data_IF_357828953099
#
_entry.id   IF_357828953099
#
_cell.length_a   1.000
_cell.length_b   1.000
_cell.length_c   1.000
_cell.angle_alpha   90.00
_cell.angle_beta   90.00
_cell.angle_gamma   90.00
#
_symmetry.space_group_name_H-M   'P 1'
#
loop_
_entity.id
_entity.type
_entity.pdbx_description
1 polymer ?
#
# COMPACT_ATOMS: atom_id res chain seq x y z
N UNK A 1 -25.54 19.19 -22.59
CA UNK A 1 -25.58 17.79 -22.81
C UNK A 1 -25.43 17.40 -23.84
N UNK A 2 -24.60 16.28 -24.55
CA UNK A 2 -24.55 15.30 -24.80
C UNK A 2 -23.84 13.91 -24.32
N UNK A 3 -24.18 13.54 -23.67
CA UNK A 3 -23.61 11.74 -23.49
C UNK A 3 -23.65 10.92 -24.84
N UNK A 4 -22.54 10.56 -25.36
CA UNK A 4 -22.31 10.16 -26.69
C UNK A 4 -20.68 10.11 -26.44
N UNK A 5 -19.55 9.41 -25.32
CA UNK A 5 -18.87 9.27 -25.95
C UNK A 5 -18.22 8.12 -24.59
N UNK A 6 -19.49 7.46 -23.98
CA UNK A 6 -18.93 6.44 -22.86
C UNK A 6 -17.87 5.43 -23.51
N UNK A 7 -16.83 4.92 -24.17
CA UNK A 7 -15.97 4.28 -24.57
C UNK A 7 -15.01 4.13 -24.69
N UNK A 8 -14.02 3.87 -23.74
CA UNK A 8 -12.74 3.49 -23.93
C UNK A 8 -11.63 4.36 -23.12
N UNK A 9 -11.73 4.95 -21.78
CA UNK A 9 -11.28 6.08 -21.05
C UNK A 9 -10.92 5.71 -19.74
N UNK A 10 -10.87 4.27 -19.21
CA UNK A 10 -11.11 3.60 -17.97
C UNK A 10 -9.31 3.68 -17.68
N UNK A 11 -8.50 3.56 -19.02
CA UNK A 11 -7.23 3.19 -18.88
C UNK A 11 -5.94 3.99 -18.20
N UNK A 12 -6.29 5.49 -18.21
CA UNK A 12 -5.35 6.63 -17.92
C UNK A 12 -5.62 6.87 -16.61
N UNK A 13 -4.79 7.12 -15.88
CA UNK A 13 -4.51 7.76 -14.45
C UNK A 13 -4.42 9.62 -14.50
N UNK A 14 -4.87 9.91 -13.72
CA UNK A 14 -5.61 11.53 -13.61
C UNK A 14 -4.20 11.98 -12.97
N UNK A 15 -3.47 13.46 -13.24
CA UNK A 15 -3.04 14.15 -12.09
C UNK A 15 -3.64 14.51 -10.67
N UNK A 16 -4.92 13.94 -10.86
CA UNK A 16 -5.51 14.01 -9.65
C UNK A 16 -5.65 12.69 -9.02
N UNK A 17 -5.81 11.85 -9.13
CA UNK A 17 -5.74 10.59 -8.84
C UNK A 17 -4.66 10.52 -8.62
N UNK A 18 -2.93 10.65 -9.15
CA UNK A 18 -1.70 10.50 -8.80
C UNK A 18 -1.61 11.43 -7.41
N UNK A 19 -1.78 12.25 -7.16
CA UNK A 19 -1.63 12.79 -5.46
C UNK A 19 -2.56 12.45 -4.88
N UNK A 20 -3.57 12.02 -5.12
CA UNK A 20 -4.53 11.44 -3.72
C UNK A 20 -4.14 10.06 -3.53
N UNK A 21 -3.75 9.27 -4.68
CA UNK A 21 -2.93 8.03 -3.89
C UNK A 21 -1.60 8.49 -3.13
N UNK A 22 -0.75 8.97 -3.63
CA UNK A 22 0.32 9.89 -3.34
C UNK A 22 -0.16 9.73 -1.79
N UNK A 23 -0.73 10.82 -1.55
CA UNK A 23 -1.61 11.22 -0.71
C UNK A 23 -1.82 9.78 0.79
N UNK A 24 -2.80 9.06 0.20
CA UNK A 24 -3.07 7.84 1.06
C UNK A 24 -2.00 6.89 1.35
N UNK A 25 -0.63 6.65 0.42
CA UNK A 25 0.51 5.78 0.94
C UNK A 25 1.30 7.13 1.55
N UNK A 26 1.47 8.26 1.96
CA UNK A 26 2.17 9.35 2.49
C UNK A 26 3.42 9.13 1.92
N UNK A 27 3.57 9.13 0.62
CA UNK A 27 5.03 9.31 0.07
C UNK A 27 5.01 10.74 -0.73
N UNK A 28 6.27 10.44 -0.64
CA UNK A 28 6.48 11.99 -1.21
C UNK A 28 6.92 12.04 -2.77
N UNK A 29 7.10 13.40 -3.54
CA UNK A 29 7.27 13.12 -4.84
C UNK A 29 8.82 12.45 -5.21
N UNK A 30 9.69 12.31 -4.66
CA UNK A 30 10.83 11.37 -4.62
C UNK A 30 10.25 10.13 -4.09
N UNK A 31 9.90 10.06 -3.44
CA UNK A 31 9.73 8.20 -3.24
C UNK A 31 8.81 8.07 -4.46
N UNK A 32 7.56 8.70 -5.24
CA UNK A 32 7.15 8.19 -5.99
C UNK A 32 7.71 8.24 -7.39
N UNK A 33 9.18 9.01 -7.17
CA UNK A 33 9.58 8.99 -8.57
C UNK A 33 10.49 7.66 -8.52
N UNK A 34 11.42 7.53 -7.20
CA UNK A 34 12.30 6.34 -7.19
C UNK A 34 11.72 5.06 -7.43
N UNK A 35 9.95 4.68 -6.88
CA UNK A 35 10.02 3.46 -7.19
C UNK A 35 8.85 3.89 -8.31
N UNK A 36 8.41 4.10 -9.25
CA UNK A 36 8.20 4.55 -10.59
C UNK A 36 9.37 4.22 -11.48
N UNK A 37 10.52 4.72 -11.18
CA UNK A 37 11.70 5.52 -11.84
C UNK A 37 11.70 6.13 -13.18
N UNK A 38 10.18 6.83 -12.95
CA UNK A 38 9.75 8.49 -13.55
C UNK A 38 10.38 9.45 -12.83
N UNK A 39 10.96 10.29 -13.60
CA UNK A 39 12.03 11.35 -13.42
C UNK A 39 11.07 12.20 -12.56
N UNK A 40 11.42 12.79 -11.10
CA UNK A 40 10.74 13.89 -10.03
C UNK A 40 10.34 14.79 -11.23
N UNK A 41 10.81 15.60 -12.37
CA UNK A 41 10.86 16.52 -13.15
C UNK A 41 9.59 16.43 -14.02
N UNK A 42 8.98 15.22 -14.33
CA UNK A 42 8.25 14.34 -14.96
C UNK A 42 7.08 14.51 -14.26
N UNK A 43 7.37 13.61 -13.04
CA UNK A 43 6.29 13.90 -12.15
C UNK A 43 5.44 14.73 -11.64
N UNK A 44 6.39 16.25 -11.20
CA UNK A 44 5.79 17.30 -11.03
C UNK A 44 5.09 17.77 -12.27
N UNK A 45 5.15 17.80 -12.87
CA UNK A 45 4.65 18.58 -14.54
C UNK A 45 3.41 17.55 -14.81
N UNK A 46 3.65 16.33 -14.48
CA UNK A 46 2.58 15.37 -14.69
C UNK A 46 1.21 15.73 -13.47
N UNK A 47 1.59 15.84 -12.09
CA UNK A 47 0.78 16.35 -11.27
C UNK A 47 0.03 18.14 -11.43
N UNK A 48 1.16 18.82 -11.81
CA UNK A 48 0.45 20.04 -12.73
C UNK A 48 -0.74 19.86 -13.64
N UNK A 49 -0.47 18.55 -14.21
CA UNK A 49 -1.45 18.74 -15.55
C UNK A 49 -0.60 19.39 -16.95
N UNK A 50 0.80 19.72 -16.53
CA UNK A 50 1.65 20.54 -17.79
C UNK A 50 2.30 19.16 -19.05
N UNK A 51 1.87 20.03 -20.31
CA UNK A 51 1.99 19.31 -21.37
C UNK A 51 1.25 17.91 -21.23
N UNK A 52 1.99 17.47 -22.64
CA UNK A 52 1.15 15.88 -22.60
C UNK A 52 1.92 14.94 -22.19
N UNK A 53 2.22 14.16 -21.42
CA UNK A 53 2.60 12.77 -20.69
C UNK A 53 2.96 11.76 -22.02
N UNK A 54 3.41 11.21 -21.88
CA UNK A 54 4.13 9.72 -22.17
C UNK A 54 3.46 8.87 -21.97
N UNK A 55 2.91 8.42 -22.94
CA UNK A 55 1.79 6.82 -22.20
C UNK A 55 2.50 6.12 -21.44
N UNK A 56 3.90 5.50 -21.67
CA UNK A 56 5.24 4.83 -20.70
C UNK A 56 5.02 5.76 -19.41
N UNK A 57 4.80 6.67 -19.28
CA UNK A 57 4.66 7.45 -17.64
C UNK A 57 3.73 7.49 -17.06
N UNK A 58 2.75 7.56 -17.65
CA UNK A 58 1.11 7.08 -17.40
C UNK A 58 1.66 5.32 -17.03
N UNK A 59 1.33 4.78 -18.03
CA UNK A 59 1.43 3.44 -17.21
C UNK A 59 2.68 2.98 -15.98
N UNK A 60 3.79 3.62 -16.06
CA UNK A 60 4.49 3.27 -14.87
C UNK A 60 4.05 3.82 -13.49
N UNK A 61 3.73 5.32 -13.30
CA UNK A 61 2.88 5.44 -12.34
C UNK A 61 1.54 4.60 -11.83
N UNK A 62 1.10 4.01 -12.77
CA UNK A 62 -0.61 3.36 -12.21
C UNK A 62 0.39 1.80 -11.63
N UNK A 63 1.19 1.69 -12.18
CA UNK A 63 1.65 0.01 -12.00
C UNK A 63 2.20 0.22 -10.89
N UNK A 64 3.14 1.38 -10.69
CA UNK A 64 3.78 1.46 -9.20
C UNK A 64 2.78 1.65 -8.12
N UNK A 65 1.30 2.42 -8.44
CA UNK A 65 0.56 2.71 -7.76
C UNK A 65 -0.29 1.64 -7.17
N UNK A 66 -0.74 0.37 -8.20
CA UNK A 66 -1.71 -0.38 -8.05
C UNK A 66 -0.72 -1.46 -7.44
N UNK A 67 0.51 -1.91 -7.46
CA UNK A 67 1.29 -2.83 -6.73
C UNK A 67 1.19 -2.14 -5.25
N UNK A 68 0.77 -1.22 -5.18
CA UNK A 68 1.17 -0.59 -3.60
C UNK A 68 -0.51 -0.76 -2.84
N UNK A 69 -1.36 -0.71 -3.78
CA UNK A 69 -2.94 -1.71 -3.38
C UNK A 69 -3.37 0.21 -3.30
N UNK A 70 -3.57 0.91 -4.33
CA UNK A 70 -4.26 1.97 -5.20
C UNK A 70 -4.92 1.52 -6.15
N UNK A 71 -6.20 1.18 -6.24
CA UNK A 71 -7.63 1.37 -6.75
C UNK A 71 -7.91 2.21 -7.11
N UNK A 72 -7.60 2.66 -9.19
CA UNK A 72 -8.10 3.46 -9.75
C UNK A 72 -9.31 3.05 -10.31
N UNK A 73 -10.78 3.91 -10.17
CA UNK A 73 -12.28 3.85 -10.59
C UNK A 73 -11.87 5.04 -11.59
N UNK A 74 -13.12 4.66 -12.78
CA UNK A 74 -13.86 5.70 -13.68
C UNK A 74 -13.76 6.91 -12.76
N UNK A 75 -13.39 8.11 -13.56
CA UNK A 75 -13.16 9.60 -12.92
C UNK A 75 -12.23 9.64 -12.15
N UNK A 76 -12.21 10.84 -11.13
CA UNK A 76 -11.05 11.14 -9.93
C UNK A 76 -10.93 10.44 -9.09
N UNK A 77 -11.83 9.41 -8.83
CA UNK A 77 -11.60 8.31 -7.21
C UNK A 77 -10.56 7.39 -7.47
N UNK A 78 -9.80 7.81 -5.95
CA UNK A 78 -8.55 6.36 -5.93
C UNK A 78 -9.53 5.65 -4.82
N UNK A 79 -8.84 4.32 -4.02
CA UNK A 79 -9.38 3.45 -3.23
C UNK A 79 -7.94 3.35 -2.67
N UNK A 80 -7.63 3.25 -1.93
CA UNK A 80 -7.03 2.34 -0.91
C UNK A 80 -7.15 0.71 -0.09
N UNK A 81 -6.34 -0.16 -0.73
CA UNK A 81 -6.89 -1.48 -0.14
C UNK A 81 -6.13 -2.24 0.54
N UNK A 82 -4.96 -1.28 1.03
CA UNK A 82 -4.11 -1.50 1.53
C UNK A 82 -4.35 -2.35 3.48
N UNK A 83 -3.79 -3.19 3.79
CA UNK A 83 -3.94 -3.23 5.09
C UNK A 83 -3.08 -3.50 5.92
N UNK A 84 -3.07 -3.26 7.31
CA UNK A 84 -1.47 -2.66 8.21
C UNK A 84 -1.35 -3.69 9.29
N UNK A 85 -0.77 -4.09 10.01
CA UNK A 85 -0.32 -4.47 10.78
C UNK A 85 0.76 -4.34 12.13
N UNK A 86 1.01 -4.24 13.30
CA UNK A 86 2.38 -4.14 13.82
C UNK A 86 3.24 -5.26 14.62
N UNK A 87 4.32 -4.99 14.50
CA UNK A 87 5.33 -6.16 15.02
C UNK A 87 5.76 -5.60 16.48
N UNK A 88 5.90 -6.32 17.33
CA UNK A 88 6.81 -5.52 18.04
C UNK A 88 8.29 -5.78 18.02
N UNK A 89 9.20 -5.05 18.78
CA UNK A 89 10.57 -5.04 18.70
C UNK A 89 11.05 -6.57 19.18
N UNK A 90 12.15 -7.11 18.67
CA UNK A 90 12.55 -8.35 18.77
C UNK A 90 12.96 -9.40 17.65
N UNK A 91 11.59 -9.23 16.87
CA UNK A 91 11.99 -9.88 15.80
C UNK A 91 11.38 -8.92 14.13
N UNK A 92 11.99 -7.73 14.78
CA UNK A 92 12.84 -7.13 13.83
C UNK A 92 13.13 -7.18 12.15
N UNK A 93 12.73 -6.37 10.94
CA UNK A 93 12.35 -6.63 9.71
C UNK A 93 13.72 -7.09 8.87
N UNK A 94 14.44 -7.98 9.83
CA UNK A 94 15.40 -8.59 8.82
C UNK A 94 14.47 -9.96 8.45
N UNK A 95 13.33 -10.41 8.67
CA UNK A 95 12.91 -11.60 8.56
C UNK A 95 12.03 -11.25 7.10
N UNK A 96 11.67 -9.88 7.13
CA UNK A 96 10.63 -9.39 6.29
C UNK A 96 11.08 -8.42 5.05
N UNK A 97 11.13 -8.69 3.97
CA UNK A 97 11.58 -7.75 2.85
C UNK A 97 10.26 -7.16 2.02
N UNK A 98 10.66 -6.26 1.29
CA UNK A 98 9.27 -5.52 0.43
C UNK A 98 8.97 -6.63 -0.78
N UNK A 99 7.64 -6.69 -0.65
CA UNK A 99 6.97 -8.19 -1.37
C UNK A 99 7.14 -9.50 -1.16
N UNK A 100 7.69 -9.70 -0.11
CA UNK A 100 7.53 -10.69 0.91
C UNK A 100 5.97 -10.94 1.07
N UNK A 101 5.65 -12.39 0.34
CA UNK A 101 4.30 -13.01 1.02
C UNK A 101 3.89 -13.52 1.96
N UNK A 102 2.89 -13.22 2.86
CA UNK A 102 2.46 -13.66 4.08
C UNK A 102 0.82 -14.09 4.16
N UNK A 103 0.66 -14.51 5.67
CA UNK A 103 -0.54 -15.19 6.01
C UNK A 103 -0.17 -15.12 7.21
N UNK A 104 -1.62 -14.43 7.59
CA UNK A 104 -2.26 -13.60 9.17
C UNK A 104 -3.09 -14.85 9.58
N UNK A 105 -2.95 -15.33 10.72
CA UNK A 105 -3.92 -16.63 11.50
C UNK A 105 -3.66 -15.74 12.93
N UNK A 106 -5.10 -16.47 13.67
CA UNK A 106 -5.05 -16.53 14.84
C UNK A 106 -5.35 -17.69 15.90
N UNK A 107 -4.73 -18.07 16.42
CA UNK A 107 -4.74 -19.54 17.17
C UNK A 107 -5.69 -19.21 18.39
N UNK A 108 -6.35 -20.38 18.98
CA UNK A 108 -6.95 -20.12 20.13
C UNK A 108 -6.44 -19.85 20.90
N UNK A 109 -7.01 -18.67 21.78
CA UNK A 109 -6.68 -18.28 22.99
C UNK A 109 -4.91 -17.58 22.64
N UNK A 110 -4.49 -17.79 21.65
CA UNK A 110 -3.39 -17.11 21.36
C UNK A 110 -3.24 -15.98 20.31
N UNK A 111 -2.38 -15.12 20.64
CA UNK A 111 -2.03 -13.96 19.67
C UNK A 111 -2.08 -14.11 18.39
N UNK A 112 -2.28 -13.44 17.62
CA UNK A 112 -1.93 -12.95 16.29
C UNK A 112 -0.81 -13.75 16.04
N UNK A 113 -0.75 -14.21 14.55
CA UNK A 113 0.60 -14.49 14.04
C UNK A 113 0.90 -14.38 12.60
N UNK A 114 2.02 -13.88 12.32
CA UNK A 114 2.60 -13.33 10.82
C UNK A 114 3.28 -14.64 10.18
N UNK A 115 2.83 -15.57 9.38
CA UNK A 115 3.67 -16.47 8.48
C UNK A 115 4.21 -15.64 7.37
N UNK A 116 5.57 -16.06 6.93
CA UNK A 116 5.98 -15.77 5.94
C UNK A 116 6.39 -16.76 4.83
N UNK A 117 5.60 -16.87 3.75
CA UNK A 117 5.83 -18.26 2.96
C UNK A 117 7.62 -18.55 2.69
N UNK A 118 8.10 -17.81 2.14
CA UNK A 118 9.20 -18.23 1.78
C UNK A 118 10.24 -18.59 2.87
N UNK A 119 10.14 -18.75 4.15
CA UNK A 119 11.17 -19.31 4.98
C UNK A 119 9.71 -19.77 6.11
N UNK A 120 8.69 -20.21 6.33
CA UNK A 120 8.04 -21.19 6.95
C UNK A 120 7.62 -20.34 8.03
N UNK A 121 8.46 -19.05 8.42
CA UNK A 121 8.29 -18.80 10.27
C UNK A 121 7.24 -18.20 10.43
N UNK A 122 6.70 -18.53 11.66
CA UNK A 122 5.82 -17.67 12.22
C UNK A 122 6.22 -17.05 13.37
N UNK A 123 5.53 -15.72 13.13
CA UNK A 123 5.80 -14.14 14.28
C UNK A 123 4.54 -13.69 15.06
N UNK A 124 5.28 -13.16 16.33
CA UNK A 124 3.87 -12.78 17.13
C UNK A 124 3.55 -11.86 16.85
N UNK A 125 2.37 -11.09 16.49
CA UNK A 125 1.97 -9.98 16.32
C UNK A 125 0.92 -9.26 17.11
N UNK A 126 1.00 -7.77 17.24
CA UNK A 126 -0.18 -7.35 18.09
C UNK A 126 -1.75 -8.12 17.10
N UNK A 127 -2.64 -7.98 18.10
CA UNK A 127 -4.06 -7.74 17.77
C UNK A 127 -4.77 -5.86 16.94
N UNK A 128 -5.76 -6.46 16.67
CA UNK A 128 -6.54 -5.27 16.13
C UNK A 128 -6.48 -4.60 17.30
N UNK A 129 -6.81 -3.49 16.95
CA UNK A 129 -6.97 -1.83 18.36
C UNK A 129 -8.60 -2.27 18.74
N UNK A 130 -9.07 -1.88 19.75
CA UNK A 130 -10.54 -2.15 20.06
C UNK A 130 -11.23 -1.24 19.70
N UNK A 131 -10.83 -0.14 18.98
CA UNK A 131 -11.03 1.09 18.17
C UNK A 131 -10.72 2.19 17.64
N UNK A 132 -10.75 2.98 17.23
CA UNK A 132 -10.34 3.95 16.04
C UNK A 132 -10.50 4.38 14.56
N UNK A 133 -9.94 5.16 13.77
CA UNK A 133 -10.04 5.39 12.59
C UNK A 133 -9.82 3.91 11.91
N UNK A 134 -8.48 3.84 12.31
CA UNK A 134 -7.41 2.84 11.38
C UNK A 134 -8.14 1.73 11.69
N UNK A 135 -8.87 0.89 12.61
CA UNK A 135 -9.61 -0.58 12.94
C UNK A 135 -10.07 -1.00 11.73
N UNK A 136 -10.62 -0.52 10.80
CA UNK A 136 -11.14 -1.58 9.45
C UNK A 136 -10.19 -1.79 8.51
N UNK A 137 -8.88 -1.65 8.50
CA UNK A 137 -7.79 -1.64 7.84
C UNK A 137 -6.83 -2.39 8.64
N UNK A 138 -7.12 -2.76 9.93
CA UNK A 138 -5.92 -3.68 10.35
C UNK A 138 -6.52 -5.04 9.72
N UNK A 139 -5.05 -5.51 10.00
CA UNK A 139 -5.06 -7.55 9.19
C UNK A 139 -5.74 -8.07 10.32
N UNK A 140 -6.65 -9.45 9.59
CA UNK A 140 -7.37 -10.23 10.58
C UNK A 140 -6.78 -11.50 10.10
N UNK A 141 -7.72 -12.45 11.06
CA UNK A 141 -7.57 -13.70 10.46
C UNK A 141 -7.82 -14.16 9.20
N UNK A 142 -6.98 -14.90 8.36
CA UNK A 142 -7.14 -15.35 7.25
C UNK A 142 -7.26 -14.28 6.26
N UNK A 143 -6.50 -13.46 6.49
CA UNK A 143 -5.54 -11.76 5.64
C UNK A 143 -4.79 -12.82 4.92
N UNK A 144 -4.00 -13.04 3.72
CA UNK A 144 -2.58 -13.04 3.01
C UNK A 144 -2.60 -11.75 2.09
N UNK A 145 -1.57 -12.09 1.58
CA UNK A 145 -0.97 -10.84 0.59
C UNK A 145 0.58 -10.23 0.41
N UNK A 146 0.73 -9.47 -0.22
CA UNK A 146 1.99 -8.80 -0.45
C UNK A 146 2.77 -7.72 0.73
N UNK A 147 3.95 -7.28 0.95
CA UNK A 147 4.35 -6.51 1.67
C UNK A 147 4.31 -5.29 0.93
N UNK A 148 4.33 -4.36 1.18
CA UNK A 148 4.31 -2.91 0.20
C UNK A 148 5.02 -1.80 0.89
N UNK A 149 5.13 -2.20 2.50
CA UNK A 149 5.71 -0.78 3.32
C UNK A 149 6.39 -1.45 4.53
N UNK A 150 7.09 -1.32 5.26
CA UNK A 150 7.86 -1.56 6.49
C UNK A 150 8.41 -0.15 6.74
N UNK A 151 7.43 0.32 7.87
CA UNK A 151 8.24 1.48 8.87
C UNK A 151 8.16 1.14 10.83
N UNK A 152 9.40 1.42 10.92
CA UNK A 152 9.71 0.84 11.88
C UNK A 152 10.07 2.69 12.76
N UNK A 153 9.05 2.75 14.15
CA UNK A 153 9.24 3.84 14.94
C UNK A 153 9.41 3.30 16.59
N UNK A 154 9.30 4.30 17.28
CA UNK A 154 9.20 4.55 18.92
C UNK A 154 7.91 4.71 18.93
N UNK A 155 7.25 3.54 19.68
CA UNK A 155 6.26 3.46 20.53
C UNK A 155 6.47 3.46 21.89
N UNK A 156 5.62 4.36 22.72
CA UNK A 156 5.99 4.82 24.24
C UNK A 156 5.67 3.49 24.97
N UNK A 157 4.89 2.15 24.88
CA UNK A 157 4.68 1.52 25.37
C UNK A 157 5.30 0.30 25.42
N UNK A 158 5.22 0.30 23.69
CA UNK A 158 6.25 -1.05 23.25
C UNK A 158 7.76 -1.09 22.83
N UNK A 159 7.83 0.29 22.86
CA UNK A 159 9.50 0.69 22.63
C UNK A 159 9.68 0.69 20.79
N UNK A 160 10.35 0.01 20.62
CA UNK A 160 10.53 0.08 18.93
C UNK A 160 9.38 -0.89 18.03
N UNK A 161 8.29 -0.52 17.27
CA UNK A 161 7.63 -1.55 16.76
C UNK A 161 8.13 -1.39 14.73
N UNK A 162 7.48 -2.08 14.63
CA UNK A 162 7.39 -2.58 13.13
C UNK A 162 6.15 -2.75 12.69
N UNK A 163 5.03 -1.25 11.83
CA UNK A 163 4.42 -1.24 11.29
C UNK A 163 4.76 -1.69 9.77
N UNK A 164 4.19 -2.39 9.26
CA UNK A 164 3.55 -3.32 7.91
C UNK A 164 2.44 -3.14 7.41
N UNK A 165 2.52 -2.63 6.19
CA UNK A 165 1.45 -2.21 5.41
C UNK A 165 1.75 -3.36 4.40
N UNK A 166 0.44 -4.00 3.43
CA UNK A 166 0.54 -5.42 2.67
C UNK A 166 -1.01 -5.14 1.70
N UNK A 167 -0.26 -5.36 0.48
CA UNK A 167 -2.05 -5.33 -0.13
C UNK A 167 -2.11 -6.87 -0.02
N UNK A 168 -4.05 -6.93 0.28
CA UNK A 168 -4.52 -8.25 0.28
C UNK A 168 -4.64 -8.81 -0.94
N UNK A 169 -4.67 -10.52 -0.68
CA UNK A 169 -4.95 -11.18 -2.02
C UNK A 169 -6.61 -10.73 -2.46
N UNK A 170 -6.87 -10.58 -3.60
CA UNK A 170 -8.12 -11.29 -4.12
C UNK A 170 -8.92 -11.87 -3.34
N UNK A 171 -9.62 -11.90 -2.42
CA UNK A 171 -10.45 -13.35 -2.25
C UNK A 171 -11.80 -13.95 -2.90
#
# INVERSE_FOLDING_TARGET
MNASEKGTYSAIVTPGQVRAARAFLGWSQDELSERSKVPKRTLIRFEMGEGIPRLSTIAALRDTLERAGQVFSDGDGVKDTTKWFVLPHGESPKVLDLESRITITRKEHEHFQLGVEECGRWHGMFGPPEGGYHKHSYAKDGDSGLIVDIRTRTDKDYGHVSQVKFVPDER
#
